data_IF_453619414539
#
_entry.id   IF_453619414539
#
_cell.length_a   1.000
_cell.length_b   1.000
_cell.length_c   1.000
_cell.angle_alpha   90.00
_cell.angle_beta   90.00
_cell.angle_gamma   90.00
#
_symmetry.space_group_name_H-M   'P 1'
#
loop_
_entity.id
_entity.type
_entity.pdbx_description
1 polymer ?
#
# COMPACT_ATOMS: atom_id res chain seq x y z
N UNK A 1 10.40 9.83 -5.43
CA UNK A 1 8.77 9.80 -4.84
C UNK A 1 8.60 8.55 -3.95
N UNK A 2 9.17 9.05 -3.07
CA UNK A 2 8.69 8.33 -1.70
C UNK A 2 7.41 8.30 -0.75
N UNK A 3 7.13 7.21 -0.75
CA UNK A 3 5.56 7.29 0.60
C UNK A 3 5.92 8.42 1.72
N UNK A 4 5.96 9.37 1.03
CA UNK A 4 5.44 10.53 1.97
C UNK A 4 4.24 9.92 2.53
N UNK A 5 3.76 9.20 3.44
CA UNK A 5 2.37 9.05 4.33
C UNK A 5 2.71 10.46 5.52
N UNK A 6 2.45 11.78 4.79
CA UNK A 6 3.11 13.20 6.14
C UNK A 6 2.77 12.25 7.21
N UNK A 7 3.20 12.06 8.10
CA UNK A 7 2.71 11.72 9.49
C UNK A 7 2.30 12.95 10.49
N UNK A 8 2.52 14.33 9.58
CA UNK A 8 2.15 15.42 10.70
C UNK A 8 0.64 15.85 10.58
N UNK A 9 0.17 15.24 9.07
CA UNK A 9 -1.10 15.12 9.30
C UNK A 9 -2.17 14.39 9.97
N UNK A 10 -1.40 13.74 10.58
CA UNK A 10 -2.38 12.44 11.50
C UNK A 10 -1.97 12.95 12.96
N UNK A 11 -2.00 14.67 12.76
CA UNK A 11 -1.47 14.92 14.86
C UNK A 11 -2.68 16.26 14.74
N UNK A 12 -3.76 15.88 14.84
CA UNK A 12 -4.98 16.96 14.95
C UNK A 12 -4.83 17.49 16.08
N UNK A 13 -4.33 18.59 16.42
CA UNK A 13 -4.58 19.04 17.95
C UNK A 13 -5.94 18.77 18.02
N UNK A 14 -6.48 17.91 19.42
CA UNK A 14 -7.45 18.30 20.32
C UNK A 14 -6.59 18.81 21.66
N UNK A 15 -6.95 20.11 21.64
CA UNK A 15 -6.52 20.75 23.42
C UNK A 15 -8.07 20.56 23.77
N UNK A 16 -7.87 19.60 24.59
CA UNK A 16 -9.26 19.79 26.01
C UNK A 16 -9.38 21.04 26.19
N UNK A 17 -10.14 21.66 27.19
CA UNK A 17 -11.69 21.38 27.55
C UNK A 17 -11.76 23.17 28.48
N UNK A 18 -13.09 22.49 28.46
CA UNK A 18 -14.04 23.09 29.20
C UNK A 18 -15.31 23.11 29.76
N UNK A 19 -15.61 22.23 31.38
CA UNK A 19 -16.77 22.02 31.69
C UNK A 19 -17.65 21.66 31.33
N UNK A 20 -18.33 20.57 31.77
CA UNK A 20 -19.76 20.58 32.25
C UNK A 20 -20.24 18.78 31.95
N UNK A 21 -20.56 18.65 33.38
CA UNK A 21 -21.17 17.45 33.32
C UNK A 21 -22.66 17.01 32.76
N UNK A 22 -22.58 15.49 32.19
CA UNK A 22 -23.71 15.16 31.99
C UNK A 22 -23.21 13.49 31.19
N UNK A 23 -24.32 12.47 32.04
CA UNK A 23 -24.51 11.40 30.92
C UNK A 23 -24.19 11.09 30.10
N UNK A 24 -23.66 10.24 29.61
CA UNK A 24 -23.31 9.40 27.89
C UNK A 24 -23.35 8.01 27.52
N UNK A 25 -24.15 7.68 26.99
CA UNK A 25 -24.29 6.54 26.30
C UNK A 25 -23.28 6.02 25.76
N UNK A 26 -22.65 4.66 25.80
CA UNK A 26 -22.49 3.92 24.77
C UNK A 26 -21.90 4.76 23.09
N UNK A 27 -20.55 5.29 23.03
CA UNK A 27 -20.35 5.64 21.70
C UNK A 27 -19.60 4.95 20.77
N UNK A 28 -19.31 4.44 20.10
CA UNK A 28 -18.57 3.96 19.11
C UNK A 28 -17.06 4.46 19.07
N UNK A 29 -16.08 3.80 19.59
CA UNK A 29 -14.55 4.32 19.61
C UNK A 29 -14.08 3.84 18.26
N UNK A 30 -14.32 4.20 16.70
CA UNK A 30 -13.74 3.21 15.61
C UNK A 30 -12.69 4.18 14.64
N UNK A 31 -12.29 5.34 15.19
CA UNK A 31 -11.24 6.02 14.87
C UNK A 31 -10.14 5.61 15.17
N UNK A 32 -10.06 5.49 16.61
CA UNK A 32 -8.47 5.17 16.99
C UNK A 32 -8.09 3.73 16.69
N UNK A 33 -9.25 2.72 15.91
CA UNK A 33 -9.21 1.74 15.88
C UNK A 33 -8.54 1.75 14.76
N UNK A 34 -9.18 2.24 13.66
CA UNK A 34 -8.70 2.06 12.39
C UNK A 34 -7.46 2.27 12.06
N UNK A 35 -6.98 3.72 12.63
CA UNK A 35 -5.69 4.25 12.68
C UNK A 35 -4.69 3.21 13.00
N UNK A 36 -4.86 2.78 14.08
CA UNK A 36 -3.62 2.03 14.64
C UNK A 36 -3.64 0.57 13.55
N UNK A 37 -4.79 0.26 13.03
CA UNK A 37 -4.65 -1.54 11.96
C UNK A 37 -3.91 -0.94 10.82
N UNK A 38 -4.27 0.69 10.49
CA UNK A 38 -3.43 1.11 8.98
C UNK A 38 -1.86 0.99 9.35
N UNK A 39 -1.36 1.72 10.65
CA UNK A 39 0.04 1.65 10.58
C UNK A 39 0.42 0.41 10.64
N UNK A 40 -0.36 -0.43 11.82
CA UNK A 40 0.30 -2.20 11.48
C UNK A 40 -0.10 -2.88 10.68
N UNK A 41 -0.52 -2.41 9.35
CA UNK A 41 -0.38 -2.92 8.09
C UNK A 41 0.45 -2.15 7.32
N UNK A 42 1.21 -0.76 7.18
CA UNK A 42 1.92 0.45 6.69
C UNK A 42 3.42 -0.50 6.90
N UNK A 43 3.49 -0.21 8.27
CA UNK A 43 4.39 -1.11 8.69
C UNK A 43 5.05 -2.25 8.51
N UNK A 44 4.23 -3.38 8.18
CA UNK A 44 4.67 -4.46 7.65
C UNK A 44 5.01 -4.58 6.41
N UNK A 45 4.07 -3.95 5.43
CA UNK A 45 3.88 -3.78 3.87
C UNK A 45 5.77 -2.73 3.79
N UNK A 46 6.02 -1.65 4.51
CA UNK A 46 7.13 -0.95 4.24
C UNK A 46 8.46 -1.72 4.62
N UNK A 47 8.37 -2.74 5.84
CA UNK A 47 9.62 -3.90 6.32
C UNK A 47 9.86 -4.48 4.74
N UNK A 48 8.85 -5.68 3.99
CA UNK A 48 8.86 -5.96 2.99
C UNK A 48 9.30 -5.62 1.89
N UNK A 49 9.08 -4.25 1.69
CA UNK A 49 9.25 -3.33 0.84
C UNK A 49 10.74 -2.61 0.60
N UNK A 50 11.18 -2.79 1.95
CA UNK A 50 12.57 -2.33 2.67
C UNK A 50 13.50 -3.78 2.26
N UNK A 51 13.21 -4.88 2.62
CA UNK A 51 13.65 -6.07 2.03
C UNK A 51 14.32 -6.15 0.87
N UNK A 52 13.42 -5.19 0.12
CA UNK A 52 13.34 -5.79 -1.27
C UNK A 52 14.60 -4.61 -2.19
N UNK A 53 14.32 -3.32 -1.41
CA UNK A 53 15.21 -2.05 -2.11
C UNK A 53 16.43 -2.27 -1.30
N UNK A 54 16.58 -3.17 -0.09
CA UNK A 54 17.90 -3.54 0.55
C UNK A 54 18.65 -4.81 -0.60
N UNK A 55 18.13 -5.55 -0.77
CA UNK A 55 18.09 -6.64 -1.82
C UNK A 55 18.59 -5.90 -2.88
N UNK A 56 18.32 -5.24 -4.21
CA UNK A 56 18.21 -4.75 -5.29
C UNK A 56 19.56 -3.80 -5.14
N UNK A 57 19.78 -2.87 -3.96
CA UNK A 57 20.90 -2.26 -3.97
C UNK A 57 21.89 -2.75 -3.95
N UNK A 58 21.71 -4.10 -2.88
CA UNK A 58 23.30 -5.02 -3.10
C UNK A 58 23.72 -5.53 -4.68
N UNK A 59 22.85 -5.86 -5.30
CA UNK A 59 22.79 -6.44 -6.55
C UNK A 59 23.37 -5.09 -7.90
N UNK A 60 22.94 -4.16 -7.28
CA UNK A 60 23.51 -2.93 -8.09
C UNK A 60 24.34 -1.78 -6.89
N UNK A 61 25.20 -2.24 -7.23
CA UNK A 61 26.12 -1.01 -6.09
C UNK A 61 26.69 0.04 -6.80
N UNK A 62 26.12 1.46 -6.56
CA UNK A 62 26.47 2.65 -7.35
C UNK A 62 25.69 2.92 -8.61
N UNK A 63 24.48 2.10 -8.56
CA UNK A 63 23.10 3.19 -9.73
C UNK A 63 22.23 3.85 -8.32
N UNK A 64 21.84 4.92 -9.79
CA UNK A 64 20.65 5.40 -8.87
C UNK A 64 19.38 4.85 -8.49
N UNK A 65 19.04 5.00 -7.66
CA UNK A 65 18.10 4.24 -6.78
C UNK A 65 16.74 4.30 -7.50
N UNK A 66 16.33 5.32 -8.12
CA UNK A 66 15.37 5.52 -8.80
C UNK A 66 15.03 4.97 -10.37
N UNK A 67 15.94 4.40 -10.85
CA UNK A 67 16.29 3.03 -12.06
C UNK A 67 15.65 1.36 -11.30
N UNK A 68 16.16 1.86 -10.38
CA UNK A 68 15.47 0.06 -10.09
C UNK A 68 14.52 -0.01 -8.95
N UNK A 69 14.51 0.90 -8.55
CA UNK A 69 12.78 1.43 -7.33
C UNK A 69 11.86 0.56 -7.85
N UNK A 70 11.55 0.47 -8.63
CA UNK A 70 10.09 -0.08 -9.44
C UNK A 70 10.45 -1.61 -9.57
N UNK A 71 11.77 -2.13 -10.02
CA UNK A 71 11.90 -3.68 -9.87
C UNK A 71 11.77 -4.08 -8.04
N UNK A 72 11.65 -3.08 -7.12
CA UNK A 72 11.51 -3.00 -5.71
C UNK A 72 9.80 -3.26 -6.04
N UNK A 73 9.74 -2.55 -6.47
CA UNK A 73 8.20 -3.00 -6.66
C UNK A 73 7.30 -4.39 -7.01
N UNK A 74 7.96 -4.33 -7.78
CA UNK A 74 8.38 -6.01 -8.77
C UNK A 74 8.50 -7.03 -7.51
N UNK A 75 9.45 -6.79 -6.73
CA UNK A 75 9.71 -8.22 -5.37
C UNK A 75 8.84 -7.60 -4.93
N UNK A 76 8.42 -6.70 -4.08
CA UNK A 76 7.56 -6.40 -3.19
C UNK A 76 5.69 -7.11 -3.41
N UNK A 77 5.15 -6.84 -4.58
CA UNK A 77 4.38 -7.40 -5.00
C UNK A 77 4.20 -9.02 -4.92
N UNK A 78 5.15 -9.78 -5.12
CA UNK A 78 5.57 -10.88 -5.57
C UNK A 78 5.94 -11.78 -3.93
N UNK A 79 6.13 -10.60 -3.26
CA UNK A 79 6.69 -11.36 -1.48
C UNK A 79 4.90 -11.18 -0.83
N UNK A 80 4.20 -10.14 -0.89
CA UNK A 80 3.35 -10.25 -0.68
C UNK A 80 2.00 -11.35 -1.58
N UNK A 81 2.06 -11.50 -2.25
CA UNK A 81 1.45 -12.50 -2.89
C UNK A 81 0.57 -11.58 -3.77
N UNK A 82 0.35 -10.23 -4.04
CA UNK A 82 -0.33 -9.57 -5.07
C UNK A 82 0.12 -9.86 -6.49
N UNK A 83 0.88 -10.79 -6.94
CA UNK A 83 1.41 -11.60 -8.36
C UNK A 83 1.31 -12.54 -8.22
N UNK A 84 1.31 -13.55 -9.10
CA UNK A 84 1.25 -14.92 -9.39
C UNK A 84 2.75 -15.28 -9.63
N UNK A 85 2.90 -16.72 -9.81
CA UNK A 85 4.41 -16.97 -10.62
C UNK A 85 4.75 -16.54 -12.00
N UNK A 86 4.33 -15.95 -12.76
CA UNK A 86 4.55 -15.26 -13.85
C UNK A 86 4.93 -13.70 -13.61
N UNK A 87 4.56 -13.11 -12.18
CA UNK A 87 4.69 -11.83 -11.63
C UNK A 87 3.40 -11.16 -12.24
N UNK A 88 2.66 -11.50 -12.79
CA UNK A 88 1.57 -10.78 -12.81
C UNK A 88 0.43 -10.45 -11.81
N UNK A 89 -0.07 -9.38 -12.17
CA UNK A 89 -1.34 -8.97 -11.47
C UNK A 89 -2.31 -8.95 -12.33
N UNK A 90 -3.46 -9.34 -11.23
CA UNK A 90 -4.87 -9.76 -11.85
C UNK A 90 -5.68 -9.87 -10.83
N UNK A 91 -7.22 -9.86 -10.67
CA UNK A 91 -8.09 -9.88 -9.90
C UNK A 91 -8.19 -10.99 -8.66
N UNK A 92 -7.45 -12.00 -9.29
CA UNK A 92 -7.39 -13.10 -8.09
C UNK A 92 -6.30 -12.81 -7.53
N UNK A 93 -5.37 -12.45 -7.83
CA UNK A 93 -4.26 -12.24 -7.20
C UNK A 93 -4.05 -11.44 -6.45
N UNK A 94 -4.49 -10.18 -6.69
CA UNK A 94 -5.65 -9.29 -5.93
C UNK A 94 -6.43 -9.55 -4.63
N UNK A 95 -7.39 -10.46 -5.13
CA UNK A 95 -8.16 -11.28 -3.75
C UNK A 95 -6.85 -11.96 -2.56
N UNK A 96 -6.39 -12.52 -2.79
CA UNK A 96 -5.81 -13.25 -2.52
C UNK A 96 -4.81 -12.46 -1.64
N UNK A 97 -4.13 -11.28 -1.97
CA UNK A 97 -3.60 -10.00 -1.19
C UNK A 97 -4.71 -9.32 0.09
N UNK A 98 -5.92 -9.27 -0.48
CA UNK A 98 -7.08 -8.46 0.55
C UNK A 98 -7.26 -9.53 1.30
N UNK A 99 -7.73 -10.84 1.45
CA UNK A 99 -7.95 -11.88 2.58
C UNK A 99 -6.72 -11.99 3.37
N UNK A 100 -5.74 -11.63 2.71
CA UNK A 100 -4.38 -11.93 3.79
C UNK A 100 -3.96 -11.19 4.42
N UNK A 101 -3.75 -9.95 3.95
CA UNK A 101 -3.69 -8.62 4.48
C UNK A 101 -4.88 -7.41 4.93
N UNK A 102 -5.42 -7.37 4.40
CA UNK A 102 -6.60 -6.78 4.58
C UNK A 102 -8.20 -6.86 5.36
N UNK A 103 -8.58 -6.73 6.32
CA UNK A 103 -9.84 -7.09 7.19
C UNK A 103 -11.09 -6.85 6.00
N UNK A 104 -11.32 -7.85 5.96
CA UNK A 104 -12.73 -8.33 5.26
C UNK A 104 -13.64 -6.98 5.27
N UNK A 105 -14.33 -6.07 6.28
CA UNK A 105 -14.87 -5.16 6.19
C UNK A 105 -14.26 -3.70 4.92
N UNK A 106 -13.66 -4.03 4.65
CA UNK A 106 -12.36 -3.24 3.86
C UNK A 106 -12.81 -3.62 2.17
N UNK A 107 -12.30 -4.65 2.24
CA UNK A 107 -12.46 -5.56 0.31
C UNK A 107 -13.52 -4.98 0.07
N UNK A 108 -14.84 -4.89 -0.11
CA UNK A 108 -15.35 -3.66 -0.83
C UNK A 108 -15.22 -2.21 -1.28
N UNK A 109 -14.55 -1.79 -0.37
CA UNK A 109 -13.81 -0.36 -0.57
C UNK A 109 -12.94 -0.35 -1.73
N UNK A 110 -11.66 -1.04 -1.56
CA UNK A 110 -10.69 -2.06 -1.83
C UNK A 110 -10.79 -2.00 -3.05
N UNK A 111 -11.73 -3.00 -3.57
CA UNK A 111 -12.03 -3.51 -4.94
C UNK A 111 -12.54 -2.04 -5.79
N UNK A 112 -13.63 -0.89 -5.36
CA UNK A 112 -14.34 0.08 -5.58
C UNK A 112 -12.61 0.99 -6.20
N UNK A 113 -12.26 1.72 -5.04
CA UNK A 113 -11.12 2.37 -4.94
C UNK A 113 -9.94 1.53 -6.26
N UNK A 114 -9.65 0.24 -6.09
CA UNK A 114 -8.10 0.37 -6.93
C UNK A 114 -8.85 -1.12 -7.99
N UNK A 115 -9.62 -1.56 -8.01
CA UNK A 115 -10.22 -2.23 -9.49
C UNK A 115 -9.87 -1.38 -10.65
N UNK A 116 -9.72 -0.19 -10.80
CA UNK A 116 -9.62 0.50 -12.32
C UNK A 116 -8.22 0.03 -12.73
N UNK A 117 -7.69 0.24 -11.93
CA UNK A 117 -6.14 0.51 -12.08
C UNK A 117 -5.74 -1.25 -12.10
N UNK A 118 -5.74 -2.03 -11.60
CA UNK A 118 -5.81 -3.36 -12.09
C UNK A 118 -6.60 -4.18 -13.34
N UNK A 119 -7.36 -3.18 -13.74
CA UNK A 119 -8.12 -3.96 -15.16
C UNK A 119 -7.05 -2.81 -16.25
N UNK A 120 -6.77 -1.92 -15.83
CA UNK A 120 -6.07 -0.73 -16.58
C UNK A 120 -4.70 -1.26 -17.24
N UNK A 121 -3.87 -1.08 -15.46
CA UNK A 121 -2.48 -1.79 -15.48
C UNK A 121 -1.65 -3.34 -15.51
N UNK A 122 -2.90 -3.99 -15.16
CA UNK A 122 -2.86 -5.96 -14.92
C UNK A 122 -2.48 -5.97 -16.42
N UNK A 123 -2.65 -6.00 -16.94
CA UNK A 123 -2.88 -6.57 -18.63
C UNK A 123 -1.34 -6.15 -19.26
N UNK A 124 -0.82 -5.16 -18.41
CA UNK A 124 0.08 -4.42 -19.41
C UNK A 124 1.65 -4.39 -18.26
N UNK A 125 1.37 -5.24 -17.54
CA UNK A 125 2.26 -5.64 -16.80
C UNK A 125 3.00 -6.50 -17.35
N UNK A 126 4.73 -6.17 -17.73
CA UNK A 126 5.63 -6.71 -18.48
C UNK A 126 6.70 -7.32 -17.53
N UNK A 127 6.86 -8.50 -17.17
CA UNK A 127 7.76 -9.08 -16.22
C UNK A 127 9.22 -9.14 -16.77
N UNK A 128 9.13 -9.13 -17.83
CA UNK A 128 10.24 -8.97 -19.15
C UNK A 128 10.85 -7.71 -18.98
N UNK A 129 10.21 -6.59 -18.57
CA UNK A 129 11.16 -5.63 -18.68
C UNK A 129 12.40 -5.04 -17.17
N UNK A 130 13.79 -5.27 -17.61
CA UNK A 130 14.29 -4.81 -17.04
C UNK A 130 14.46 -4.50 -16.09
N UNK A 131 14.12 -3.12 -16.19
CA UNK A 131 13.61 -1.69 -15.48
C UNK A 131 12.41 -2.11 -14.59
N UNK A 132 11.44 -2.69 -14.97
CA UNK A 132 10.11 -2.78 -14.70
C UNK A 132 9.29 -1.64 -14.07
N UNK A 133 9.54 -0.83 -15.20
CA UNK A 133 8.53 0.20 -15.54
C UNK A 133 7.40 0.25 -15.09
N UNK A 134 6.51 -0.72 -15.83
CA UNK A 134 5.02 -1.45 -15.43
C UNK A 134 4.61 -1.64 -14.22
N UNK A 135 5.31 -1.59 -13.06
CA UNK A 135 5.10 -2.16 -11.81
C UNK A 135 5.19 -0.86 -11.05
N UNK A 136 5.69 0.31 -11.65
CA UNK A 136 5.94 1.27 -11.64
C UNK A 136 4.64 2.58 -11.70
N UNK A 137 3.82 1.80 -13.17
CA UNK A 137 2.95 2.81 -13.20
C UNK A 137 1.64 2.52 -12.82
N UNK A 138 1.77 0.63 -12.19
CA UNK A 138 0.69 0.59 -11.71
C UNK A 138 0.50 0.89 -10.32
N UNK A 139 1.73 1.25 -9.50
CA UNK A 139 2.00 1.67 -8.05
C UNK A 139 1.61 2.29 -7.82
N UNK A 140 1.50 3.59 -9.15
CA UNK A 140 1.53 4.95 -9.21
C UNK A 140 -0.19 5.58 -9.10
N UNK A 141 -0.56 4.59 -10.30
CA UNK A 141 -1.92 4.48 -10.35
C UNK A 141 -2.82 3.87 -9.18
N UNK A 142 -2.19 3.01 -8.35
CA UNK A 142 -2.95 2.95 -7.25
C UNK A 142 -2.69 3.68 -5.96
N UNK A 143 -1.54 4.84 -5.69
CA UNK A 143 -1.64 5.83 -4.99
C UNK A 143 -2.49 6.68 -5.49
N UNK A 144 -2.76 7.21 -6.70
CA UNK A 144 -3.46 8.49 -7.37
C UNK A 144 -4.88 8.24 -6.56
N UNK A 145 -5.49 6.84 -6.81
CA UNK A 145 -6.72 5.99 -6.12
C UNK A 145 -6.85 6.45 -4.61
N UNK A 146 -5.77 6.08 -3.66
CA UNK A 146 -5.71 5.99 -2.78
C UNK A 146 -5.51 7.12 -1.89
N UNK A 147 -5.64 8.28 -2.92
CA UNK A 147 -5.41 9.89 -2.38
C UNK A 147 -6.37 10.41 -2.74
N UNK A 148 -7.22 9.83 -3.81
CA UNK A 148 -8.33 10.51 -3.91
C UNK A 148 -10.22 10.33 -3.13
#
# INVERSE_FOLDING_TARGET
ILIVVDAEELTGKSEDAAAGNSNKTKGSDNGSSCRKLVLILAKRMLKVLTSCTKALKAQHPGSDFGEYFQCAIKCFMNKVEMSDKNHMLNNETFAIFAVKHIPENYHPMLYQVLGPCLATWGPKIDPSDEKCISYGEIIKCLQDQASS
#
